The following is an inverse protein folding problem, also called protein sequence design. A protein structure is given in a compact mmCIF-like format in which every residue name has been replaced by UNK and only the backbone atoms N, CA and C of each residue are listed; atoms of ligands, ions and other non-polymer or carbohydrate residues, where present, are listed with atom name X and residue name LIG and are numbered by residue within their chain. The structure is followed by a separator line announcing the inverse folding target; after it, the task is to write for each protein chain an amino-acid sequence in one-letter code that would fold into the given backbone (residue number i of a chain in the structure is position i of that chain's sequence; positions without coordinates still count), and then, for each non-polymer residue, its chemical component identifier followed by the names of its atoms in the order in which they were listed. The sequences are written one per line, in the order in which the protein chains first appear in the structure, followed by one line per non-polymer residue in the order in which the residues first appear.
data_IF_675069216809
#
_entry.id   IF_675069216809
#
_cell.length_a   1.000
_cell.length_b   1.000
_cell.length_c   1.000
_cell.angle_alpha   90.00
_cell.angle_beta   90.00
_cell.angle_gamma   90.00
#
_symmetry.space_group_name_H-M   'P 1'
#
loop_
_entity.id
_entity.type
_entity.pdbx_description
1 polymer ?
#
# COMPACT_ATOMS: atom_id res chain seq x y z
N UNK A 1 -37.36 -55.11 -0.69
CA UNK A 1 -38.94 -54.22 -0.80
C UNK A 1 -39.23 -53.21 -1.57
N UNK A 2 -40.16 -53.77 -2.60
CA UNK A 2 -40.90 -52.49 -3.14
C UNK A 2 -41.64 -51.49 -2.50
N UNK A 3 -41.98 -49.88 -2.25
CA UNK A 3 -42.49 -49.31 -2.25
C UNK A 3 -43.23 -48.30 -3.69
N UNK A 4 -44.31 -48.43 -4.20
CA UNK A 4 -44.32 -47.68 -5.33
C UNK A 4 -45.49 -46.85 -5.12
N UNK A 5 -44.85 -45.54 -5.92
CA UNK A 5 -45.58 -44.44 -5.74
C UNK A 5 -46.99 -43.57 -5.41
N UNK A 6 -46.63 -42.32 -5.01
CA UNK A 6 -48.35 -41.75 -4.95
C UNK A 6 -47.84 -39.89 -5.94
N UNK A 7 -48.28 -39.87 -7.08
CA UNK A 7 -48.66 -38.49 -7.81
C UNK A 7 -49.57 -38.34 -6.68
N UNK A 8 -50.01 -37.24 -6.01
CA UNK A 8 -51.00 -36.26 -5.53
C UNK A 8 -51.13 -34.98 -6.34
N UNK A 9 -51.27 -35.16 -7.50
CA UNK A 9 -51.85 -33.71 -8.27
C UNK A 9 -52.95 -33.06 -7.39
N UNK A 10 -53.30 -32.11 -6.46
CA UNK A 10 -54.30 -31.78 -5.47
C UNK A 10 -54.02 -30.36 -6.27
N UNK A 11 -54.72 -30.21 -7.57
CA UNK A 11 -55.44 -28.54 -7.85
C UNK A 11 -56.28 -28.75 -6.95
N UNK A 12 -56.42 -28.10 -5.53
CA UNK A 12 -57.78 -27.78 -4.99
C UNK A 12 -57.43 -25.62 -4.68
N UNK A 13 -59.00 -25.58 -5.18
CA UNK A 13 -59.05 -24.12 -5.75
C UNK A 13 -58.89 -23.50 -4.46
N UNK A 14 -57.82 -22.56 -4.66
CA UNK A 14 -57.25 -21.13 -3.88
C UNK A 14 -58.13 -20.22 -4.79
N UNK A 15 -59.03 -20.00 -3.60
CA UNK A 15 -59.92 -18.69 -4.20
C UNK A 15 -59.17 -17.45 -4.00
N UNK A 16 -58.94 -16.43 -5.28
CA UNK A 16 -58.35 -15.30 -5.70
C UNK A 16 -58.93 -14.40 -4.32
N UNK A 17 -57.96 -14.82 -3.37
CA UNK A 17 -58.34 -12.69 -2.34
C UNK A 17 -57.43 -12.11 -3.00
N UNK A 18 -58.88 -11.28 -2.99
CA UNK A 18 -58.23 -9.68 -2.69
C UNK A 18 -56.58 -9.55 -2.65
N UNK A 19 -55.62 -9.23 -3.41
CA UNK A 19 -54.17 -8.63 -2.96
C UNK A 19 -54.40 -7.13 -2.51
N UNK A 20 -54.40 -7.17 -1.68
CA UNK A 20 -55.33 -5.30 -0.60
C UNK A 20 -53.41 -5.62 -0.72
N UNK A 21 -53.34 -4.52 -1.84
CA UNK A 21 -52.02 -3.62 -1.26
C UNK A 21 -50.79 -3.98 -0.62
N UNK A 22 -49.54 -4.69 -0.64
CA UNK A 22 -48.73 -5.09 -0.21
C UNK A 22 -47.68 -4.23 -0.78
N UNK A 23 -48.40 -3.06 -1.62
CA UNK A 23 -46.67 -2.06 -1.71
C UNK A 23 -46.19 -1.55 -0.91
N UNK A 24 -46.40 -1.44 0.07
CA UNK A 24 -45.58 -1.06 1.89
C UNK A 24 -44.88 -2.01 1.43
N UNK A 25 -45.17 -3.49 1.79
CA UNK A 25 -43.97 -4.76 2.41
C UNK A 25 -42.89 -4.76 0.96
N UNK A 26 -43.19 -4.21 -0.26
CA UNK A 26 -41.94 -4.56 -1.69
C UNK A 26 -41.05 -3.37 -1.16
N UNK A 27 -41.68 -1.99 -1.20
CA UNK A 27 -41.03 -0.88 -1.19
C UNK A 27 -39.56 -1.11 0.10
N UNK A 28 -39.92 -1.58 1.40
CA UNK A 28 -38.80 -2.05 2.50
C UNK A 28 -37.77 -3.30 2.07
N UNK A 29 -38.34 -4.10 1.07
CA UNK A 29 -37.18 -5.11 0.88
C UNK A 29 -36.34 -4.58 -0.58
N UNK A 30 -37.26 -3.67 -1.19
CA UNK A 30 -36.16 -2.92 -2.24
C UNK A 30 -34.83 -2.21 -1.94
N UNK A 31 -35.56 -1.49 -0.42
CA UNK A 31 -34.95 0.43 0.04
C UNK A 31 -33.82 -0.53 0.73
N UNK A 32 -33.76 -1.97 1.40
CA UNK A 32 -32.78 -2.47 1.87
C UNK A 32 -31.93 -3.36 1.28
N UNK A 33 -32.28 -4.00 -0.08
CA UNK A 33 -31.43 -4.29 -0.94
C UNK A 33 -30.14 -3.04 -1.69
N UNK A 34 -31.24 -2.40 -1.75
CA UNK A 34 -30.09 -0.88 -1.93
C UNK A 34 -29.20 -0.52 -0.77
N UNK A 35 -30.00 -0.30 0.15
CA UNK A 35 -28.96 0.16 1.13
C UNK A 35 -27.86 -0.89 1.97
N UNK A 36 -27.90 -2.39 1.26
CA UNK A 36 -26.85 -3.03 1.74
C UNK A 36 -25.97 -3.23 0.26
N UNK A 37 -26.28 -2.87 -0.88
CA UNK A 37 -25.51 -2.50 -2.14
C UNK A 37 -24.53 -0.93 -1.59
N UNK A 38 -25.26 -0.06 -0.87
CA UNK A 38 -24.66 1.07 -0.90
C UNK A 38 -23.55 0.99 -0.11
N UNK A 39 -23.78 0.34 1.39
CA UNK A 39 -23.11 -0.54 2.55
C UNK A 39 -21.76 -1.08 1.80
N UNK A 40 -22.43 -1.94 1.18
CA UNK A 40 -21.12 -2.77 0.67
C UNK A 40 -19.74 -2.19 -0.63
N UNK A 41 -20.51 -1.34 -0.88
CA UNK A 41 -19.74 -0.25 -2.19
C UNK A 41 -18.89 0.51 -1.01
N UNK A 42 -19.33 1.01 -0.28
CA UNK A 42 -18.46 1.96 0.74
C UNK A 42 -17.69 1.47 1.44
N UNK A 43 -17.73 0.37 2.04
CA UNK A 43 -16.84 -0.76 2.40
C UNK A 43 -16.05 -0.79 1.64
N UNK A 44 -15.79 -1.63 0.44
CA UNK A 44 -15.03 -1.62 -0.50
C UNK A 44 -14.40 -0.90 -0.94
N UNK A 45 -14.85 0.65 -1.13
CA UNK A 45 -13.55 1.92 -1.38
C UNK A 45 -13.01 2.11 -0.16
N UNK A 46 -13.79 2.07 1.04
CA UNK A 46 -13.04 2.02 2.48
C UNK A 46 -11.36 0.96 2.27
N UNK A 47 -12.24 -0.13 1.89
CA UNK A 47 -11.08 -1.00 1.88
C UNK A 47 -9.93 -1.07 0.84
N UNK A 48 -10.05 -0.72 -0.18
CA UNK A 48 -9.33 -0.45 -0.83
C UNK A 48 -8.25 0.68 -0.39
N UNK A 49 -9.24 1.79 0.11
CA UNK A 49 -8.15 3.15 0.34
C UNK A 49 -7.26 2.65 1.69
N UNK A 50 -7.79 1.88 2.69
CA UNK A 50 -6.62 1.60 3.52
C UNK A 50 -5.60 0.50 2.88
N UNK A 51 -6.28 -0.38 2.63
CA UNK A 51 -4.76 -0.74 1.19
C UNK A 51 -3.52 -0.31 1.13
N UNK A 52 -4.30 0.92 0.21
CA UNK A 52 -3.44 1.62 -0.32
C UNK A 52 -2.62 2.52 0.34
N UNK A 53 -3.10 2.82 1.38
CA UNK A 53 -2.39 4.30 2.68
C UNK A 53 -1.76 2.86 3.53
N UNK A 54 -1.98 1.62 3.81
CA UNK A 54 -0.87 0.45 4.51
C UNK A 54 0.31 -0.06 3.79
N UNK A 55 -0.81 -0.40 2.40
CA UNK A 55 0.24 -1.29 1.43
C UNK A 55 0.97 0.22 0.67
N UNK A 56 0.61 1.08 0.52
CA UNK A 56 2.07 2.14 -0.72
C UNK A 56 2.80 2.25 0.58
N UNK A 57 3.12 2.95 1.27
CA UNK A 57 4.31 2.98 2.57
C UNK A 57 5.54 1.67 2.14
N UNK A 58 4.62 0.60 2.36
CA UNK A 58 5.19 -0.62 2.82
C UNK A 58 5.96 -0.77 1.36
N UNK A 59 4.84 -1.10 0.02
CA UNK A 59 5.45 -1.06 -1.46
C UNK A 59 6.51 -0.15 -2.01
N UNK A 60 6.41 0.72 -1.44
CA UNK A 60 7.90 1.55 -1.54
C UNK A 60 8.57 1.49 -0.75
N UNK A 61 9.20 1.16 0.24
CA UNK A 61 9.96 0.68 0.85
C UNK A 61 10.59 -0.44 0.26
N UNK A 62 9.34 -1.60 -0.06
CA UNK A 62 10.26 -2.67 -0.41
C UNK A 62 10.92 -2.60 -2.13
N UNK A 63 10.07 -2.04 -2.72
CA UNK A 63 10.34 -1.76 -3.96
C UNK A 63 11.12 -0.42 -4.52
N UNK A 64 11.56 0.39 -3.48
CA UNK A 64 11.99 1.85 -3.71
C UNK A 64 13.09 1.60 -3.07
N UNK A 65 13.27 1.36 -1.62
CA UNK A 65 14.48 1.89 -0.69
C UNK A 65 15.13 0.40 -0.18
N UNK A 66 14.64 -1.20 -0.98
CA UNK A 66 15.65 -2.24 -0.84
C UNK A 66 16.12 -2.70 -1.94
N UNK A 67 15.30 -1.76 -3.39
CA UNK A 67 15.85 -2.19 -4.60
C UNK A 67 17.54 -2.18 -4.68
N UNK A 68 18.21 -3.51 -4.92
CA UNK A 68 19.68 -3.17 -4.97
C UNK A 68 19.97 -2.50 -6.27
N UNK A 69 19.02 -2.01 -7.32
CA UNK A 69 19.29 -0.92 -8.18
C UNK A 69 19.79 0.74 -7.90
N UNK A 70 19.38 0.78 -6.41
CA UNK A 70 19.57 2.07 -6.15
C UNK A 70 21.17 1.77 -4.64
N UNK A 71 21.41 1.11 -4.46
CA UNK A 71 22.26 0.48 -3.68
C UNK A 71 23.67 1.43 -4.02
N UNK A 72 24.68 1.84 -3.02
CA UNK A 72 25.75 2.74 -3.84
C UNK A 72 26.78 1.82 -3.46
N UNK A 73 27.22 1.19 -5.05
CA UNK A 73 27.86 0.20 -5.36
C UNK A 73 29.41 0.59 -5.50
N UNK A 74 29.79 2.13 -5.70
CA UNK A 74 31.30 2.35 -5.59
C UNK A 74 31.25 3.78 -4.70
N UNK A 75 32.32 4.25 -4.38
CA UNK A 75 32.70 5.42 -3.22
C UNK A 75 33.98 5.69 -3.82
N UNK A 76 34.10 6.79 -4.75
CA UNK A 76 35.15 7.55 -5.18
C UNK A 76 35.73 8.55 -4.58
N UNK A 77 36.53 8.55 -3.85
CA UNK A 77 37.09 9.48 -2.62
C UNK A 77 38.17 10.70 -3.23
N UNK A 78 38.23 11.72 -3.40
CA UNK A 78 39.72 12.57 -4.27
C UNK A 78 39.67 13.46 -3.24
N UNK A 79 41.11 13.07 -2.73
CA UNK A 79 41.32 14.28 -1.86
C UNK A 79 42.93 14.89 -2.31
N UNK A 80 42.89 16.65 -1.58
CA UNK A 80 43.94 17.24 -2.51
C UNK A 80 45.72 16.68 -1.31
N UNK A 81 45.13 15.40 -1.25
CA UNK A 81 46.91 14.49 -0.39
C UNK A 81 46.80 15.08 0.93
N UNK A 82 46.54 15.75 1.50
CA UNK A 82 46.23 16.49 2.69
C UNK A 82 45.38 15.66 3.88
N UNK A 83 43.97 15.12 3.56
CA UNK A 83 43.51 14.00 3.96
C UNK A 83 43.38 12.80 3.38
N UNK A 84 43.44 11.95 4.28
CA UNK A 84 43.24 10.46 3.82
C UNK A 84 41.92 10.29 3.31
N UNK A 85 41.48 9.01 2.25
CA UNK A 85 40.68 8.54 2.16
C UNK A 85 39.62 8.12 3.28
N UNK A 86 40.08 7.55 4.10
CA UNK A 86 39.99 6.51 4.99
C UNK A 86 38.79 7.63 6.24
N UNK A 87 39.96 8.70 6.58
CA UNK A 87 38.98 9.98 7.58
C UNK A 87 38.26 10.38 6.63
N UNK A 88 37.92 10.99 5.18
CA UNK A 88 36.59 11.03 4.41
C UNK A 88 35.70 10.05 4.41
N UNK A 89 35.66 8.49 4.30
CA UNK A 89 34.80 7.55 4.69
C UNK A 89 34.18 7.58 6.17
N UNK A 90 34.91 7.98 7.39
CA UNK A 90 34.73 8.32 8.64
C UNK A 90 33.91 9.75 8.61
N UNK A 91 34.04 10.43 8.00
CA UNK A 91 33.57 11.66 8.18
C UNK A 91 32.08 11.85 7.35
N UNK A 92 31.98 11.55 6.29
CA UNK A 92 31.33 11.27 5.40
C UNK A 92 30.08 9.83 5.64
N UNK A 93 30.03 8.86 6.68
CA UNK A 93 29.47 7.69 7.19
C UNK A 93 28.57 6.84 6.07
N UNK A 94 29.01 6.77 4.69
CA UNK A 94 28.16 6.34 3.92
C UNK A 94 29.43 4.99 3.66
N UNK A 95 28.60 3.91 3.70
CA UNK A 95 29.04 2.35 2.89
C UNK A 95 28.70 2.28 1.85
N UNK A 96 29.41 1.45 1.00
CA UNK A 96 28.93 0.22 -0.01
C UNK A 96 27.71 -0.55 0.44
N UNK A 97 26.65 -0.42 -0.40
CA UNK A 97 25.21 -0.68 -0.37
C UNK A 97 24.28 0.07 0.98
N UNK A 98 24.54 1.33 0.89
CA UNK A 98 23.79 2.04 1.35
C UNK A 98 22.62 2.21 0.03
N UNK A 99 21.61 3.11 0.63
CA UNK A 99 20.44 3.70 -0.37
C UNK A 99 20.91 5.00 -1.05
N UNK A 100 21.02 5.31 -1.91
CA UNK A 100 21.05 6.45 -2.72
C UNK A 100 19.80 7.15 -2.70
N UNK A 101 18.73 6.76 -2.58
CA UNK A 101 17.30 7.52 -2.19
C UNK A 101 17.42 7.95 -0.94
N UNK A 102 17.85 6.99 -0.05
CA UNK A 102 17.69 7.86 1.61
C UNK A 102 18.92 8.15 2.39
N UNK A 103 20.52 8.46 1.44
CA UNK A 103 21.62 9.41 1.43
C UNK A 103 20.72 10.71 1.08
N UNK A 104 21.08 11.81 2.22
CA UNK A 104 21.16 13.36 1.94
C UNK A 104 22.79 13.95 2.00
N UNK A 105 22.87 13.76 0.33
CA UNK A 105 24.30 14.64 0.33
C UNK A 105 24.27 15.62 0.63
N UNK A 106 23.52 17.01 1.04
CA UNK A 106 23.90 17.67 1.43
C UNK A 106 24.29 17.63 3.15
N UNK A 107 23.72 16.97 3.95
CA UNK A 107 24.21 16.21 5.58
C UNK A 107 25.50 15.97 5.15
N UNK A 108 25.70 14.95 4.25
CA UNK A 108 27.23 14.50 3.78
C UNK A 108 27.98 15.70 3.83
N UNK A 109 28.14 16.26 2.85
CA UNK A 109 28.70 17.58 2.13
C UNK A 109 28.76 18.65 3.89
N UNK A 110 27.60 18.78 4.31
CA UNK A 110 27.99 19.52 5.71
C UNK A 110 28.82 19.14 6.63
N UNK A 111 28.41 17.80 6.92
CA UNK A 111 29.56 16.92 7.91
C UNK A 111 30.70 17.19 7.68
N UNK A 112 31.20 17.00 6.37
CA UNK A 112 32.62 16.69 5.98
C UNK A 112 33.12 18.25 6.12
N UNK A 113 32.24 19.26 5.67
CA UNK A 113 33.20 20.70 5.57
C UNK A 113 32.59 20.99 6.92
N UNK A 114 32.37 20.73 8.04
CA UNK A 114 32.02 20.68 9.07
C UNK A 114 33.91 20.69 10.06
N UNK A 115 34.32 19.30 9.19
CA UNK A 115 35.48 18.65 9.53
C UNK A 115 36.56 19.37 9.63
N UNK A 116 37.64 19.34 10.54
CA UNK A 116 38.68 20.54 10.84
C UNK A 116 39.68 19.86 9.21
N UNK A 117 39.98 21.85 9.17
CA UNK A 117 41.05 21.49 7.96
C UNK A 117 40.63 20.99 6.57
N UNK A 118 39.17 21.14 6.54
CA UNK A 118 38.17 21.03 5.26
C UNK A 118 37.85 22.52 4.97
N UNK A 119 38.04 23.45 3.76
CA UNK A 119 38.03 24.52 3.56
C UNK A 119 36.41 24.51 2.18
N UNK A 120 36.09 23.44 1.70
CA UNK A 120 35.31 23.16 0.60
C UNK A 120 35.16 21.69 0.40
N UNK A 121 34.12 21.03 0.36
CA UNK A 121 33.47 19.84 -0.28
C UNK A 121 32.81 19.38 -1.41
N UNK A 122 32.90 18.83 -2.33
CA UNK A 122 31.76 18.17 -3.41
C UNK A 122 31.30 16.83 -3.36
N UNK A 123 30.07 16.86 -3.18
CA UNK A 123 29.41 15.70 -3.32
C UNK A 123 28.66 15.14 -4.42
N UNK A 124 28.37 14.34 -4.85
CA UNK A 124 27.82 14.18 -6.59
C UNK A 124 27.64 12.53 -6.65
#
# INVERSE_FOLDING_TARGET
MVFRAKRENSKSGRKKLLSVKVQSQQAKRERLRWLRSLSALVTAIAGIIAVCWQGGAFALNRLVYENESFSVKQLDYRTDGIISAGQLKQWGGVSSGDNLLKLDLLRIKRDIELAPRVKAASVE
#
